data_IF_552301397632
#
_entry.id   IF_552301397632
#
_cell.length_a   1.000
_cell.length_b   1.000
_cell.length_c   1.000
_cell.angle_alpha   90.00
_cell.angle_beta   90.00
_cell.angle_gamma   90.00
#
_symmetry.space_group_name_H-M   'P 1'
#
loop_
_entity.id
_entity.type
_entity.pdbx_description
1 polymer ?
#
# COMPACT_ATOMS: atom_id res chain seq x y z
N UNK A 1 -17.30 -11.83 -11.52
CA UNK A 1 -16.67 -12.35 -12.07
C UNK A 1 -15.84 -11.76 -12.42
N UNK A 2 -14.50 -11.50 -11.46
CA UNK A 2 -13.14 -10.70 -12.15
C UNK A 2 -12.46 -11.84 -13.07
N UNK A 3 -11.97 -10.96 -14.03
CA UNK A 3 -11.08 -11.54 -14.68
C UNK A 3 -9.76 -11.74 -14.22
N UNK A 4 -8.70 -13.31 -14.40
CA UNK A 4 -7.50 -13.74 -13.85
C UNK A 4 -6.76 -13.02 -15.23
N UNK A 5 -6.04 -12.26 -14.70
CA UNK A 5 -5.20 -11.33 -15.53
C UNK A 5 -3.79 -10.96 -14.86
N UNK A 6 -3.67 -11.08 -13.97
CA UNK A 6 -2.14 -11.07 -13.04
C UNK A 6 -2.06 -12.34 -13.02
N UNK A 7 -0.20 -12.24 -13.19
CA UNK A 7 0.63 -13.13 -13.42
C UNK A 7 1.58 -13.04 -11.86
N UNK A 8 1.33 -14.49 -11.11
CA UNK A 8 2.43 -14.27 -10.45
C UNK A 8 3.52 -15.41 -10.42
N UNK A 9 4.90 -15.21 -10.30
CA UNK A 9 5.92 -16.28 -10.85
C UNK A 9 6.91 -16.53 -9.99
N UNK A 10 6.94 -17.85 -9.86
CA UNK A 10 8.03 -18.74 -8.75
C UNK A 10 9.09 -19.00 -9.18
N UNK A 11 10.44 -18.94 -9.24
CA UNK A 11 11.73 -19.19 -9.90
C UNK A 11 12.53 -20.31 -8.84
N UNK A 12 12.65 -21.62 -8.99
CA UNK A 12 13.40 -22.11 -8.45
C UNK A 12 15.13 -21.73 -8.32
N UNK A 13 15.31 -21.34 -6.99
CA UNK A 13 16.86 -20.97 -6.86
C UNK A 13 18.06 -21.75 -7.03
N UNK A 14 17.48 -22.84 -7.14
CA UNK A 14 18.82 -24.06 -7.88
C UNK A 14 18.65 -24.45 -8.91
N UNK A 15 17.62 -24.25 -9.73
CA UNK A 15 17.60 -24.71 -11.55
C UNK A 15 16.61 -23.51 -12.34
N UNK A 16 16.60 -22.40 -11.55
CA UNK A 16 15.72 -21.44 -12.59
C UNK A 16 14.73 -21.67 -13.45
N UNK A 17 14.02 -22.73 -13.02
CA UNK A 17 13.02 -23.52 -13.45
C UNK A 17 11.76 -22.65 -12.71
N UNK A 18 10.77 -21.81 -13.73
CA UNK A 18 9.70 -20.74 -13.18
C UNK A 18 8.37 -21.74 -13.31
N UNK A 19 7.54 -21.42 -12.26
CA UNK A 19 6.15 -21.68 -12.52
C UNK A 19 5.40 -20.22 -12.03
N UNK A 20 4.19 -20.28 -12.90
CA UNK A 20 3.31 -19.27 -13.36
C UNK A 20 1.67 -19.66 -12.50
N UNK A 21 1.06 -18.82 -12.23
CA UNK A 21 -0.06 -18.53 -12.09
C UNK A 21 -0.51 -17.26 -12.36
N UNK A 22 -2.23 -17.68 -12.76
CA UNK A 22 -2.90 -16.25 -13.61
C UNK A 22 -3.99 -16.23 -12.27
N UNK A 23 -3.75 -15.36 -11.86
CA UNK A 23 -4.66 -14.60 -10.94
C UNK A 23 -5.69 -13.75 -11.29
N UNK A 24 -6.37 -13.23 -10.00
CA UNK A 24 -7.61 -12.25 -10.26
C UNK A 24 -6.65 -10.87 -9.26
N UNK A 25 -7.53 -9.66 -10.15
CA UNK A 25 -6.85 -8.38 -9.34
C UNK A 25 -6.89 -8.40 -7.92
N UNK A 26 -8.15 -8.93 -7.47
CA UNK A 26 -8.70 -8.91 -5.94
C UNK A 26 -7.00 -10.03 -5.21
N UNK A 27 -6.81 -11.61 -5.55
CA UNK A 27 -5.99 -12.17 -5.24
C UNK A 27 -4.51 -11.64 -4.92
N UNK A 28 -4.42 -11.29 -6.48
CA UNK A 28 -3.43 -10.45 -6.37
C UNK A 28 -2.58 -9.19 -5.32
N UNK A 29 -3.47 -8.02 -5.61
CA UNK A 29 -3.45 -7.21 -4.48
C UNK A 29 -3.55 -7.38 -3.21
N UNK A 30 -4.16 -8.17 -2.70
CA UNK A 30 -4.33 -8.42 -1.28
C UNK A 30 -3.32 -10.25 -0.63
N UNK A 31 -2.78 -10.63 -1.73
CA UNK A 31 -1.83 -12.09 -1.45
C UNK A 31 -2.65 -13.38 -1.05
N UNK A 32 -4.03 -13.59 -1.91
CA UNK A 32 -4.98 -14.38 -1.36
C UNK A 32 -5.07 -15.53 -1.64
N UNK A 33 -3.14 -16.27 -2.19
CA UNK A 33 -3.14 -17.33 -2.84
C UNK A 33 -1.95 -17.57 -1.74
N UNK A 34 -2.70 -19.12 -1.29
CA UNK A 34 -1.06 -20.34 -0.97
C UNK A 34 -0.61 -21.13 -2.20
N UNK A 35 0.70 -20.58 -2.50
CA UNK A 35 1.57 -20.94 -3.56
C UNK A 35 1.87 -22.91 -3.47
N UNK A 36 2.00 -22.69 -2.02
CA UNK A 36 2.51 -24.02 -1.86
C UNK A 36 1.44 -25.14 -2.49
N UNK A 37 0.06 -24.74 -1.72
CA UNK A 37 -1.13 -25.44 -1.96
C UNK A 37 -1.02 -25.77 -3.56
N UNK A 38 -1.22 -24.48 -4.21
CA UNK A 38 -1.80 -24.42 -5.85
C UNK A 38 -0.57 -25.13 -6.63
N UNK A 39 0.98 -24.61 -6.66
CA UNK A 39 2.07 -25.03 -7.51
C UNK A 39 2.95 -25.93 -6.86
N UNK A 40 2.65 -26.68 -5.41
CA UNK A 40 3.34 -27.41 -4.38
C UNK A 40 4.85 -27.06 -4.09
N UNK A 41 5.43 -27.45 -2.70
CA UNK A 41 6.09 -26.92 -2.01
C UNK A 41 7.80 -27.18 -2.68
N UNK A 42 7.73 -28.37 -3.95
CA UNK A 42 8.88 -28.78 -4.33
C UNK A 42 8.93 -28.24 -5.89
N UNK A 43 10.51 -28.16 -6.11
CA UNK A 43 10.58 -27.68 -8.18
C UNK A 43 10.11 -28.76 -8.90
N UNK A 44 9.48 -28.72 -9.39
CA UNK A 44 9.28 -30.31 -10.18
C UNK A 44 9.95 -30.84 -11.50
N UNK A 45 11.72 -29.80 -11.48
CA UNK A 45 12.57 -30.47 -12.27
C UNK A 45 14.05 -30.95 -11.15
N UNK A 46 14.00 -30.46 -10.19
CA UNK A 46 15.00 -30.34 -9.18
C UNK A 46 14.76 -30.85 -7.92
N UNK A 47 13.46 -30.72 -7.61
CA UNK A 47 12.70 -31.24 -5.83
C UNK A 47 13.20 -29.99 -4.80
N UNK A 48 14.08 -29.35 -5.13
CA UNK A 48 14.37 -28.48 -4.21
C UNK A 48 13.08 -27.43 -3.81
N UNK A 49 13.41 -26.77 -2.42
CA UNK A 49 12.17 -26.23 -1.87
C UNK A 49 12.11 -24.51 -1.54
N UNK A 50 13.62 -24.41 -2.49
CA UNK A 50 13.58 -22.45 -1.92
C UNK A 50 13.33 -22.33 -3.02
N UNK A 51 12.33 -20.87 -3.31
CA UNK A 51 12.09 -20.19 -4.22
C UNK A 51 11.95 -18.43 -4.19
N UNK A 52 12.19 -18.00 -5.53
CA UNK A 52 11.95 -16.36 -5.39
C UNK A 52 10.63 -16.53 -5.96
N UNK A 53 9.69 -15.34 -5.39
CA UNK A 53 8.84 -15.08 -5.62
C UNK A 53 8.61 -13.90 -6.48
N UNK A 54 7.93 -13.56 -7.52
CA UNK A 54 7.78 -12.22 -8.16
C UNK A 54 6.19 -11.93 -8.57
N UNK A 55 6.19 -11.12 -7.87
CA UNK A 55 4.58 -10.74 -8.19
C UNK A 55 4.53 -9.63 -9.59
N UNK A 56 3.12 -9.79 -10.32
CA UNK A 56 2.97 -8.46 -11.06
C UNK A 56 2.44 -7.47 -10.60
N UNK A 57 2.61 -6.14 -10.39
CA UNK A 57 2.08 -5.14 -10.20
C UNK A 57 0.71 -4.51 -9.71
N UNK A 58 0.38 -4.72 -9.09
CA UNK A 58 -1.17 -4.48 -9.40
C UNK A 58 -1.35 -3.13 -9.22
N UNK A 59 -1.57 -2.34 -10.19
CA UNK A 59 -1.77 -0.89 -9.98
C UNK A 59 -3.86 -1.09 -8.85
N UNK A 60 -3.61 0.01 -7.92
CA UNK A 60 -4.90 0.03 -7.24
C UNK A 60 -5.74 0.75 -7.78
N UNK A 61 -6.89 0.78 -7.45
CA UNK A 61 -8.16 1.24 -7.87
C UNK A 61 -9.01 1.18 -6.70
N UNK A 62 -10.33 2.25 -6.86
CA UNK A 62 -11.04 2.58 -5.91
C UNK A 62 -12.03 1.46 -5.58
N UNK A 63 -12.22 0.51 -6.36
CA UNK A 63 -12.69 -0.77 -6.14
C UNK A 63 -12.02 -1.43 -5.05
N UNK A 64 -11.07 -1.52 -5.29
CA UNK A 64 -9.75 -2.35 -4.48
C UNK A 64 -9.76 -1.59 -3.08
N UNK A 65 -9.51 -0.43 -3.47
CA UNK A 65 -9.49 0.33 -1.78
C UNK A 65 -10.58 0.54 -0.76
N UNK A 66 -11.42 0.82 -1.53
CA UNK A 66 -12.66 0.16 -0.69
C UNK A 66 -13.60 -1.07 -0.59
N UNK A 67 -12.82 -2.13 -0.33
CA UNK A 67 -12.81 -3.00 -0.40
C UNK A 67 -12.17 -3.50 0.99
N UNK A 68 -10.87 -3.07 0.76
CA UNK A 68 -9.67 -3.22 1.90
C UNK A 68 -10.43 -2.11 2.88
N UNK A 69 -10.58 -0.91 2.56
CA UNK A 69 -11.18 -0.41 3.69
C UNK A 69 -11.80 -0.45 4.71
N UNK A 70 -13.46 -1.64 4.10
CA UNK A 70 -13.99 -2.48 4.93
C UNK A 70 -13.62 -3.69 5.63
N UNK A 71 -12.68 -4.51 5.53
CA UNK A 71 -12.24 -5.72 5.71
C UNK A 71 -10.71 -5.57 6.63
N UNK A 72 -11.23 -6.04 8.23
CA UNK A 72 -9.73 -6.18 8.64
C UNK A 72 -8.89 -7.36 8.30
N UNK A 73 -9.34 -7.99 8.08
CA UNK A 73 -8.59 -9.39 7.34
C UNK A 73 -7.96 -9.20 5.73
N UNK A 74 -8.10 -7.85 5.34
CA UNK A 74 -7.59 -8.06 3.58
C UNK A 74 -6.61 -6.97 4.25
N UNK A 75 -5.14 -6.88 3.67
CA UNK A 75 -3.95 -6.36 3.87
C UNK A 75 -3.44 -5.98 2.27
N UNK A 76 -3.34 -5.47 2.22
CA UNK A 76 -2.34 -4.73 0.51
C UNK A 76 -0.81 -5.50 0.39
N UNK A 77 -0.79 -6.45 -0.63
CA UNK A 77 0.20 -7.02 -0.69
C UNK A 77 2.32 -6.73 -0.55
N UNK A 78 1.86 -5.47 -0.30
CA UNK A 78 3.37 -4.51 0.18
C UNK A 78 3.43 -4.42 2.05
N UNK A 79 4.36 -4.80 2.25
CA UNK A 79 5.12 -4.66 3.21
C UNK A 79 4.82 -3.18 3.59
N UNK A 80 4.63 -2.73 4.83
CA UNK A 80 4.53 -1.17 4.83
C UNK A 80 3.06 -0.63 3.72
N UNK A 81 1.78 -0.99 3.98
CA UNK A 81 0.72 -0.52 3.46
C UNK A 81 0.81 0.96 3.12
N UNK A 82 1.37 2.13 3.81
CA UNK A 82 1.51 3.13 4.31
C UNK A 82 2.20 3.59 3.24
N UNK A 83 3.57 3.00 3.12
CA UNK A 83 4.36 3.35 2.09
C UNK A 83 3.72 3.36 0.64
N UNK A 84 3.20 2.25 0.42
CA UNK A 84 2.35 1.69 -0.58
C UNK A 84 1.72 2.67 -1.13
N UNK A 85 0.59 2.93 -0.03
CA UNK A 85 -0.60 4.28 -0.78
C UNK A 85 0.22 6.03 -0.31
N UNK A 86 1.63 5.91 -0.04
CA UNK A 86 2.00 7.40 0.07
C UNK A 86 2.60 7.37 -1.66
N UNK A 87 2.53 6.78 -2.46
CA UNK A 87 2.74 7.09 -4.06
C UNK A 87 1.95 8.48 -4.28
N UNK A 88 2.23 9.38 -4.81
CA UNK A 88 1.33 10.01 -5.99
C UNK A 88 0.36 9.71 -6.81
N UNK A 89 0.57 8.42 -7.12
CA UNK A 89 -0.25 8.24 -8.27
C UNK A 89 -1.34 7.46 -7.54
N UNK A 90 -1.55 7.26 -6.31
CA UNK A 90 -2.66 6.81 -5.17
C UNK A 90 -3.33 8.16 -4.69
N UNK A 91 -2.94 9.25 -3.98
CA UNK A 91 -3.07 10.44 -4.00
C UNK A 91 -5.07 10.59 -3.94
N UNK A 92 -5.65 10.80 -5.08
CA UNK A 92 -6.49 10.83 -5.71
C UNK A 92 -7.61 9.79 -5.15
N UNK A 93 -7.62 8.54 -5.05
CA UNK A 93 -8.26 7.59 -4.43
C UNK A 93 -8.16 7.19 -2.80
N UNK A 94 -7.41 7.74 -2.46
CA UNK A 94 -7.11 7.85 -1.28
C UNK A 94 -7.91 8.50 -0.56
N UNK A 95 -7.57 9.66 -1.10
CA UNK A 95 -8.46 11.03 -0.86
C UNK A 95 -10.18 11.09 -0.90
N UNK A 96 -10.43 10.45 -1.91
CA UNK A 96 -11.85 10.07 -2.32
C UNK A 96 -12.09 8.64 -1.66
N UNK A 97 -11.05 7.66 -0.80
CA UNK A 97 -11.45 6.64 -0.18
C UNK A 97 -11.96 7.35 1.54
N UNK A 98 -11.24 8.29 1.88
CA UNK A 98 -11.52 9.19 3.22
C UNK A 98 -12.86 9.72 3.00
N UNK A 99 -13.30 10.22 1.83
CA UNK A 99 -14.65 10.94 2.27
C UNK A 99 -16.11 10.06 1.86
N UNK A 100 -15.23 9.08 1.24
CA UNK A 100 -16.78 8.86 0.64
C UNK A 100 -17.79 7.41 1.22
N UNK A 101 -16.41 7.07 2.42
CA UNK A 101 -17.38 5.68 2.64
C UNK A 101 -16.93 5.28 4.21
N UNK A 102 -17.93 4.44 5.20
CA UNK A 102 -17.19 4.14 6.80
C UNK A 102 -16.28 3.92 6.32
N UNK A 103 -14.89 3.81 6.80
CA UNK A 103 -13.80 2.97 6.62
C UNK A 103 -13.04 2.75 8.08
N UNK A 104 -13.14 1.55 8.78
CA UNK A 104 -12.30 0.82 9.82
C UNK A 104 -10.98 1.51 10.22
N UNK A 105 -11.19 1.98 11.60
CA UNK A 105 -10.47 3.07 12.17
C UNK A 105 -8.77 2.99 11.83
N UNK A 106 -8.71 1.73 12.03
CA UNK A 106 -7.19 1.57 11.44
C UNK A 106 -6.79 1.61 9.78
N UNK A 107 -7.32 0.98 8.94
CA UNK A 107 -7.68 1.43 8.50
C UNK A 107 -7.68 3.24 7.43
N UNK A 108 -8.53 3.83 8.42
CA UNK A 108 -8.10 5.32 8.05
C UNK A 108 -7.08 5.79 8.25
N UNK A 109 -6.20 5.25 10.05
CA UNK A 109 -5.29 5.79 10.61
C UNK A 109 -4.11 5.33 9.17
N UNK A 110 -3.90 4.54 8.39
CA UNK A 110 -3.10 3.97 7.55
C UNK A 110 -2.82 5.08 6.75
N UNK A 111 -4.31 5.17 6.15
CA UNK A 111 -4.46 6.52 4.99
C UNK A 111 -3.85 8.11 4.77
N UNK A 112 -4.08 8.44 6.85
CA UNK A 112 -3.55 9.67 7.06
C UNK A 112 -2.29 9.40 7.44
N UNK A 113 -1.47 8.19 7.82
CA UNK A 113 -0.16 8.28 7.84
C UNK A 113 0.53 8.42 6.31
N UNK A 114 -0.14 7.81 5.86
CA UNK A 114 0.67 7.71 3.87
C UNK A 114 0.63 9.25 3.72
N UNK A 115 -0.80 10.13 3.60
CA UNK A 115 -0.88 11.69 3.34
C UNK A 115 0.56 12.34 4.36
N UNK A 116 0.70 11.66 5.58
CA UNK A 116 2.10 12.70 6.37
C UNK A 116 3.02 11.70 5.65
N UNK A 117 3.43 10.92 5.36
CA UNK A 117 4.43 10.00 4.87
C UNK A 117 5.37 10.95 3.52
N UNK A 118 4.09 11.45 2.71
CA UNK A 118 3.78 12.43 1.03
C UNK A 118 4.34 14.01 1.46
N UNK A 119 3.87 14.08 3.00
CA UNK A 119 4.75 15.68 3.35
C UNK A 119 6.31 15.65 3.58
N UNK A 120 6.29 14.74 4.42
CA UNK A 120 7.77 14.06 5.09
C UNK A 120 8.91 14.27 4.03
N UNK A 121 8.45 13.21 2.86
CA UNK A 121 9.03 12.95 2.05
C UNK A 121 9.31 14.16 0.89
N UNK A 122 8.46 15.30 0.46
CA UNK A 122 8.87 16.15 -0.07
C UNK A 122 9.42 17.23 1.23
N UNK A 123 9.30 17.07 2.38
CA UNK A 123 10.20 18.21 2.97
C UNK A 123 11.19 18.26 3.44
N UNK A 124 12.01 16.73 3.37
CA UNK A 124 13.00 16.25 3.78
C UNK A 124 14.47 16.24 3.01
N UNK A 125 15.71 17.00 3.44
CA UNK A 125 16.53 17.68 2.29
C UNK A 125 17.32 16.29 1.66
N UNK A 126 16.97 15.59 2.38
CA UNK A 126 17.58 14.20 1.39
C UNK A 126 16.99 13.62 0.59
N UNK A 127 15.76 14.16 -0.04
CA UNK A 127 14.99 13.62 -0.88
C UNK A 127 15.27 14.50 -2.19
N UNK A 128 16.09 13.85 -3.49
CA UNK A 128 16.36 14.67 -4.53
C UNK A 128 15.04 15.15 -5.34
N UNK A 129 13.65 14.06 -5.35
CA UNK A 129 12.95 14.28 -5.92
C UNK A 129 11.41 14.73 -5.19
N UNK A 130 11.54 16.30 -4.29
CA UNK A 130 10.91 16.97 -3.79
C UNK A 130 10.33 17.51 -4.12
N UNK A 131 8.71 17.54 -4.28
CA UNK A 131 8.15 18.19 -5.27
C UNK A 131 6.99 18.79 -3.81
N UNK A 132 7.52 20.62 -4.08
CA UNK A 132 6.60 21.83 -3.09
C UNK A 132 5.05 21.58 -3.53
N UNK A 133 4.76 21.47 -4.86
CA UNK A 133 3.24 21.98 -5.29
C UNK A 133 2.38 20.33 -4.51
N UNK A 134 2.36 19.16 -4.56
CA UNK A 134 2.78 17.66 -4.36
C UNK A 134 1.95 17.83 -2.46
N UNK A 135 3.41 18.67 -2.15
CA UNK A 135 3.40 18.72 -0.27
C UNK A 135 2.62 19.80 0.30
N UNK A 136 2.50 20.69 -0.79
CA UNK A 136 1.58 22.16 -0.75
C UNK A 136 -0.04 21.41 -0.76
N UNK A 137 -0.56 20.83 -1.52
CA UNK A 137 -1.80 19.71 -2.00
C UNK A 137 -1.99 19.01 -0.72
N UNK A 138 -1.34 18.67 -0.56
CA UNK A 138 -1.29 17.59 1.30
C UNK A 138 -1.34 17.78 2.39
N UNK A 139 -0.66 19.03 2.62
CA UNK A 139 -0.59 19.91 3.89
C UNK A 139 -2.68 20.82 3.65
N UNK A 140 -2.69 20.96 2.94
CA UNK A 140 -4.30 21.23 2.58
C UNK A 140 -5.32 20.42 3.02
N UNK A 141 -5.04 19.10 2.37
CA UNK A 141 -5.60 17.94 2.58
C UNK A 141 -5.86 17.33 4.19
N UNK A 142 -4.48 17.49 4.39
CA UNK A 142 -4.74 16.84 6.11
C UNK A 142 -5.65 18.25 6.81
N UNK A 143 -5.24 19.28 6.85
CA UNK A 143 -5.96 20.40 7.49
C UNK A 143 -7.35 20.51 7.52
N UNK A 144 -7.75 19.76 6.47
CA UNK A 144 -9.22 19.67 6.37
C UNK A 144 -9.72 18.65 7.13
N UNK A 145 -9.16 17.71 7.50
CA UNK A 145 -9.33 16.41 8.08
C UNK A 145 -8.40 16.61 9.63
N UNK A 146 -7.79 17.28 9.73
CA UNK A 146 -6.79 17.77 11.39
C UNK A 146 -7.48 16.86 12.59
N UNK A 147 -8.75 16.99 12.42
CA UNK A 147 -9.28 16.16 13.94
C UNK A 147 -9.19 14.58 13.42
N UNK A 148 -9.29 14.35 12.46
CA UNK A 148 -9.04 12.58 12.21
C UNK A 148 -7.62 12.29 12.22
N UNK A 149 -6.44 13.20 11.62
CA UNK A 149 -5.24 12.91 12.10
C UNK A 149 -4.92 13.03 13.33
N UNK A 150 -5.60 13.35 14.70
CA UNK A 150 -5.32 13.76 15.68
C UNK A 150 -5.90 12.61 16.61
N UNK A 151 -6.62 11.57 15.62
CA UNK A 151 -7.58 10.45 16.21
C UNK A 151 -6.04 9.14 15.96
N UNK A 152 -5.61 9.86 15.25
CA UNK A 152 -4.78 8.82 14.16
C UNK A 152 -3.19 9.10 14.90
N UNK A 153 -2.85 10.29 15.75
CA UNK A 153 -1.60 10.40 16.47
C UNK A 153 -1.34 9.52 16.73
N UNK A 154 -1.40 8.15 17.23
CA UNK A 154 -0.44 7.45 17.66
C UNK A 154 -0.02 6.37 17.10
N UNK A 155 -0.57 6.00 15.38
CA UNK A 155 0.15 5.96 14.38
C UNK A 155 1.28 6.12 13.39
N UNK A 156 0.94 7.76 13.63
CA UNK A 156 2.28 7.91 13.07
C UNK A 156 3.33 8.30 13.94
N UNK A 157 4.06 7.66 13.14
CA UNK A 157 5.96 7.60 13.06
C UNK A 157 6.59 9.05 13.85
N UNK A 158 6.77 9.13 14.70
CA UNK A 158 7.59 9.99 15.92
C UNK A 158 8.17 11.15 14.73
N UNK A 159 8.92 10.59 14.03
CA UNK A 159 10.17 11.16 13.34
C UNK A 159 9.77 12.01 11.95
N UNK A 160 8.28 11.50 11.34
CA UNK A 160 7.26 12.34 10.69
C UNK A 160 6.08 13.34 11.16
N UNK A 161 6.27 12.99 12.39
CA UNK A 161 5.50 13.93 13.46
C UNK A 161 6.13 15.79 13.33
N UNK A 162 7.54 15.35 13.83
CA UNK A 162 8.50 16.32 13.95
C UNK A 162 8.82 17.06 12.96
N UNK A 163 8.48 16.60 11.86
CA UNK A 163 8.37 17.47 10.70
C UNK A 163 7.34 17.87 9.76
N UNK A 164 6.23 17.41 9.97
CA UNK A 164 4.80 17.13 9.39
C UNK A 164 3.95 18.13 10.10
N UNK A 165 3.79 17.91 11.77
CA UNK A 165 2.92 18.67 12.18
C UNK A 165 3.33 20.28 12.44
N UNK A 166 4.46 20.53 12.43
CA UNK A 166 4.62 22.35 12.50
C UNK A 166 4.39 22.64 11.23
N UNK A 167 3.97 21.72 10.29
CA UNK A 167 3.75 22.40 8.59
C UNK A 167 2.06 22.59 8.85
N UNK A 168 1.40 21.99 9.86
CA UNK A 168 -0.31 22.42 9.97
C UNK A 168 -0.26 23.45 10.39
N UNK A 169 -1.99 23.75 10.11
CA UNK A 169 -2.77 24.58 10.74
C UNK A 169 -3.05 23.69 12.41
N UNK A 170 -1.94 23.02 12.93
CA UNK A 170 -2.24 22.94 14.27
C UNK A 170 -1.83 23.83 15.38
N UNK A 171 -3.47 25.13 15.75
CA UNK A 171 -3.10 25.81 16.59
C UNK A 171 -4.57 25.35 17.49
#
# INVERSE_FOLDING_TARGET
>A
MDKKNHKIERECLKCGTIQSLTVTKKEAAFDLIDYDRVLGVKCPKCFNKQFSITFQNVTLDLDILKEWSLDSELYLQEQDEELLLADELYLDIVLKTLDTHKILDHKRNILLEALCIIVYDNTIKENPKRDEDLKNRVIFELNTRIEQLRLADDWVMDYIKEVVYPQLNTM
#
